data_IF_729146583650
#
_entry.id   IF_729146583650
#
_cell.length_a   1.000
_cell.length_b   1.000
_cell.length_c   1.000
_cell.angle_alpha   90.00
_cell.angle_beta   90.00
_cell.angle_gamma   90.00
#
_symmetry.space_group_name_H-M   'P 1'
#
loop_
_entity.id
_entity.type
_entity.pdbx_description
1 polymer ?
#
# COMPACT_ATOMS: atom_id res chain seq x y z
N UNK A 1 8.15 -8.38 30.27
CA UNK A 1 7.90 -8.99 28.99
C UNK A 1 7.83 -8.13 28.16
N UNK A 2 7.95 -7.93 26.95
CA UNK A 2 7.57 -7.35 25.67
C UNK A 2 6.40 -8.29 25.14
N UNK A 3 5.85 -8.01 25.00
CA UNK A 3 4.28 -8.39 23.66
C UNK A 3 5.00 -9.85 22.77
N UNK A 4 5.80 -8.35 22.49
CA UNK A 4 6.60 -9.05 20.67
C UNK A 4 7.14 -9.71 21.01
N UNK A 5 7.22 -10.51 21.85
CA UNK A 5 8.94 -11.22 22.05
C UNK A 5 8.58 -12.85 21.64
N UNK A 6 7.41 -12.78 21.15
CA UNK A 6 6.69 -14.25 20.94
C UNK A 6 7.33 -14.21 19.48
N UNK A 7 6.49 -12.72 18.67
CA UNK A 7 6.77 -12.19 17.19
C UNK A 7 8.15 -12.43 17.09
N UNK A 8 9.11 -11.49 17.37
CA UNK A 8 10.66 -11.17 17.75
C UNK A 8 11.21 -12.87 17.43
N UNK A 9 11.27 -13.77 17.80
CA UNK A 9 11.32 -15.38 17.42
C UNK A 9 11.17 -15.54 16.23
N UNK A 10 9.95 -15.43 15.64
CA UNK A 10 9.66 -15.96 14.08
C UNK A 10 10.33 -14.99 12.96
N UNK A 11 11.38 -13.78 13.11
CA UNK A 11 12.03 -13.11 12.44
C UNK A 11 13.03 -14.57 11.38
N UNK A 12 13.27 -13.93 10.17
CA UNK A 12 14.38 -14.40 9.22
C UNK A 12 15.66 -14.35 10.21
N UNK A 13 16.59 -15.80 10.10
CA UNK A 13 18.00 -15.14 10.65
C UNK A 13 18.74 -14.29 10.28
N UNK A 14 18.29 -14.17 8.43
CA UNK A 14 19.03 -13.21 7.70
C UNK A 14 19.45 -11.72 8.17
N UNK A 15 18.50 -11.26 8.67
CA UNK A 15 18.19 -9.95 9.27
C UNK A 15 17.91 -10.22 10.89
N UNK A 16 18.30 -8.99 11.71
CA UNK A 16 17.98 -8.27 12.94
C UNK A 16 16.40 -8.02 13.06
N UNK A 17 15.70 -8.47 13.62
CA UNK A 17 14.39 -8.16 14.50
C UNK A 17 14.38 -6.55 14.19
N UNK A 18 13.04 -6.26 12.92
CA UNK A 18 12.94 -5.08 13.19
C UNK A 18 11.54 -4.72 12.76
N UNK A 19 11.00 -3.94 14.10
CA UNK A 19 9.40 -3.88 14.18
C UNK A 19 9.31 -1.97 14.68
N UNK A 20 8.79 -1.26 13.70
CA UNK A 20 8.25 -0.20 13.43
C UNK A 20 6.95 0.33 13.26
N UNK A 21 6.42 -0.34 14.97
CA UNK A 21 4.90 0.39 14.94
C UNK A 21 4.72 0.90 16.13
N UNK A 22 3.59 1.89 16.23
CA UNK A 22 3.34 2.05 17.64
C UNK A 22 2.45 0.78 18.61
N UNK A 23 2.46 1.16 19.48
CA UNK A 23 1.45 0.15 20.51
C UNK A 23 0.30 0.05 20.29
N UNK A 24 -0.55 0.95 19.61
CA UNK A 24 -1.69 0.92 19.31
C UNK A 24 -2.41 -0.35 18.22
N UNK A 25 -0.94 -0.90 17.14
CA UNK A 25 -1.03 -1.94 16.58
C UNK A 25 -0.36 -3.46 17.12
N UNK A 26 0.19 -3.47 18.28
CA UNK A 26 0.28 -4.34 18.76
C UNK A 26 -0.99 -5.60 18.77
N UNK A 27 -1.78 -5.61 18.90
CA UNK A 27 -3.25 -6.03 19.26
C UNK A 27 -3.44 -7.23 17.46
N UNK A 28 -3.23 -6.21 16.49
CA UNK A 28 -3.38 -6.36 15.21
C UNK A 28 -2.26 -7.43 14.98
N UNK A 29 -1.18 -7.28 15.15
CA UNK A 29 -0.01 -8.02 15.24
C UNK A 29 -0.01 -9.56 15.48
N UNK A 30 -0.79 -9.09 16.47
CA UNK A 30 -0.45 -10.33 17.24
C UNK A 30 -1.65 -11.40 16.99
N UNK A 31 -2.74 -11.10 16.60
CA UNK A 31 -3.42 -11.53 16.05
C UNK A 31 -3.17 -12.15 14.28
N UNK A 32 -2.31 -11.32 13.30
CA UNK A 32 -1.92 -11.67 12.11
C UNK A 32 -1.03 -12.70 12.41
N UNK A 33 0.09 -12.58 13.67
CA UNK A 33 0.88 -13.58 13.97
C UNK A 33 0.74 -14.63 14.28
N UNK A 34 -0.32 -15.08 14.59
CA UNK A 34 -1.07 -16.23 14.95
C UNK A 34 -2.17 -16.73 13.96
N UNK A 35 -2.36 -15.92 12.97
CA UNK A 35 -3.19 -16.00 12.13
C UNK A 35 -2.21 -16.72 10.88
N UNK A 36 -0.69 -16.05 10.62
CA UNK A 36 -0.27 -16.67 9.93
C UNK A 36 0.78 -17.64 10.60
N UNK A 37 0.94 -17.95 11.60
CA UNK A 37 0.97 -19.09 11.94
C UNK A 37 0.71 -20.75 11.57
N UNK A 38 -0.88 -20.11 12.25
CA UNK A 38 -1.92 -21.09 11.52
C UNK A 38 -1.82 -21.83 10.12
N UNK A 39 -1.78 -20.94 8.95
CA UNK A 39 -1.45 -20.89 7.51
C UNK A 39 0.19 -21.32 7.42
N UNK A 40 1.29 -21.16 7.94
CA UNK A 40 2.28 -21.21 7.33
C UNK A 40 3.37 -21.25 8.88
N UNK A 41 3.24 -22.44 9.58
CA UNK A 41 4.18 -22.23 10.29
C UNK A 41 5.80 -21.89 10.28
N UNK A 42 6.33 -22.30 9.08
CA UNK A 42 7.50 -21.74 8.50
C UNK A 42 7.93 -20.67 7.77
N UNK A 43 7.08 -19.65 7.62
CA UNK A 43 6.63 -18.30 7.20
C UNK A 43 7.16 -17.81 8.24
N UNK A 44 8.92 -16.56 8.13
CA UNK A 44 9.09 -15.97 8.54
C UNK A 44 8.82 -14.25 8.11
N UNK A 45 9.06 -13.70 9.80
CA UNK A 45 9.18 -12.14 9.10
C UNK A 45 10.53 -12.15 8.69
N UNK A 46 10.69 -10.44 8.09
CA UNK A 46 12.08 -9.99 7.35
C UNK A 46 12.00 -8.65 8.29
N UNK A 47 10.85 -7.50 7.69
CA UNK A 47 10.55 -6.14 8.66
C UNK A 47 9.40 -6.37 9.23
N UNK A 48 8.95 -5.94 9.86
CA UNK A 48 7.11 -5.11 10.23
C UNK A 48 7.61 -3.42 10.56
N UNK A 49 7.01 -2.65 10.03
CA UNK A 49 6.39 -1.32 10.00
C UNK A 49 5.32 -0.56 9.25
N UNK A 50 5.34 0.73 9.65
CA UNK A 50 4.47 1.68 9.39
C UNK A 50 4.81 1.92 7.98
N UNK A 51 3.65 1.99 7.05
CA UNK A 51 4.20 3.14 5.74
C UNK A 51 2.63 3.72 5.09
N UNK A 52 2.85 4.75 4.96
CA UNK A 52 1.32 5.10 4.23
C UNK A 52 0.14 5.07 5.31
N UNK A 53 0.34 5.50 6.45
CA UNK A 53 -0.50 5.16 7.90
C UNK A 53 -1.23 3.80 8.03
N UNK A 54 -0.74 2.97 7.53
CA UNK A 54 -0.75 0.97 7.09
C UNK A 54 0.06 0.29 7.77
N UNK A 55 -0.35 -0.75 8.19
CA UNK A 55 0.88 -1.96 8.66
C UNK A 55 1.22 -2.48 7.48
N UNK A 56 2.67 -2.52 7.32
CA UNK A 56 3.16 -3.59 6.76
C UNK A 56 4.41 -4.66 7.18
N UNK A 57 3.80 -5.62 6.53
CA UNK A 57 4.82 -7.23 6.85
C UNK A 57 5.29 -7.73 5.80
N UNK A 58 6.57 -7.44 5.96
CA UNK A 58 7.82 -7.82 4.90
C UNK A 58 7.84 -9.67 5.60
N UNK A 59 7.48 -10.54 4.39
CA UNK A 59 7.96 -12.36 4.95
C UNK A 59 8.70 -12.79 4.15
N UNK A 60 9.64 -13.90 4.29
CA UNK A 60 9.70 -14.80 2.77
C UNK A 60 8.41 -15.22 2.70
N UNK A 61 9.34 -15.83 1.40
CA UNK A 61 7.99 -16.37 0.13
C UNK A 61 7.46 -17.62 0.78
N UNK A 62 5.94 -17.31 0.78
CA UNK A 62 5.41 -17.95 1.64
C UNK A 62 4.79 -19.30 0.11
N UNK A 63 4.60 -20.71 0.79
CA UNK A 63 4.46 -21.42 -0.61
C UNK A 63 3.14 -21.35 -1.52
N UNK A 64 3.60 -21.97 -2.60
CA UNK A 64 2.06 -21.55 -3.87
C UNK A 64 1.03 -22.46 -3.13
N UNK A 65 0.54 -22.65 -2.51
CA UNK A 65 -0.39 -23.07 -1.71
C UNK A 65 -0.91 -22.08 -0.74
N UNK A 66 -0.05 -22.15 0.12
CA UNK A 66 -0.20 -20.80 1.12
C UNK A 66 -0.55 -19.52 0.82
N UNK A 67 -0.08 -18.91 -0.59
CA UNK A 67 0.21 -17.90 -0.86
C UNK A 67 -1.16 -16.80 -0.72
N UNK A 68 -2.27 -17.36 -1.54
CA UNK A 68 -3.32 -16.51 -1.09
C UNK A 68 -3.85 -16.28 0.37
N UNK A 69 -3.68 -17.06 1.33
CA UNK A 69 -4.06 -17.46 2.22
C UNK A 69 -3.68 -16.61 3.45
N UNK A 70 -1.91 -16.27 2.79
CA UNK A 70 -1.07 -15.40 3.49
C UNK A 70 -1.08 -13.47 3.46
N UNK A 71 -1.78 -13.30 1.83
CA UNK A 71 -2.13 -12.48 1.33
C UNK A 71 -3.29 -12.03 2.10
N UNK A 72 -4.33 -12.69 2.18
CA UNK A 72 -5.65 -12.29 2.91
C UNK A 72 -5.86 -11.65 3.90
N UNK A 73 -4.51 -12.38 4.82
CA UNK A 73 -4.49 -12.26 6.61
C UNK A 73 -3.73 -10.82 6.49
N UNK A 74 -2.38 -10.78 6.02
CA UNK A 74 -2.08 -9.14 5.76
C UNK A 74 -3.04 -8.43 5.45
N UNK A 75 -3.58 -8.65 4.38
CA UNK A 75 -4.83 -7.00 4.05
C UNK A 75 -5.75 -6.83 4.71
N UNK A 76 -5.89 -8.38 5.96
CA UNK A 76 -7.29 -8.02 6.93
C UNK A 76 -6.33 -6.78 8.09
N UNK A 77 -5.24 -7.26 8.24
CA UNK A 77 -4.73 -6.57 9.59
C UNK A 77 -3.82 -5.61 8.95
N UNK A 78 -4.06 -5.28 7.77
CA UNK A 78 -3.93 -3.74 7.38
C UNK A 78 -4.79 -3.17 7.17
N UNK A 79 -5.99 -3.46 6.82
CA UNK A 79 -7.63 -2.64 7.06
C UNK A 79 -7.98 -2.73 8.15
N UNK A 80 -7.98 -3.38 8.73
CA UNK A 80 -7.20 -2.98 10.59
C UNK A 80 -6.48 -1.61 11.18
N UNK A 81 -5.47 -1.61 10.49
CA UNK A 81 -4.66 -0.76 11.00
C UNK A 81 -4.79 0.55 10.24
N UNK A 82 -5.38 0.70 9.38
CA UNK A 82 -5.80 2.08 8.85
C UNK A 82 -6.94 2.95 9.38
N UNK A 83 -7.62 1.96 10.53
CA UNK A 83 -9.02 2.22 10.94
C UNK A 83 -8.48 2.74 12.71
N UNK A 84 -7.22 2.36 13.24
CA UNK A 84 -6.85 1.96 14.40
C UNK A 84 -5.95 2.85 14.49
N UNK A 85 -5.68 3.52 15.41
CA UNK A 85 -4.97 4.78 15.92
C UNK A 85 -3.46 3.86 16.56
N UNK A 86 -2.26 3.83 15.54
CA UNK A 86 -1.15 3.58 15.77
C UNK A 86 -0.48 3.57 17.24
N UNK A 87 -1.09 4.75 17.95
CA UNK A 87 -0.10 4.79 19.12
C UNK A 87 -1.26 3.99 20.66
N UNK A 88 -2.15 4.16 20.53
CA UNK A 88 -3.12 4.08 21.49
C UNK A 88 -4.35 2.47 21.28
N UNK A 89 -4.14 2.75 20.19
CA UNK A 89 -5.52 1.63 19.95
C UNK A 89 -6.62 1.82 19.75
N UNK A 90 -7.14 2.71 19.74
CA UNK A 90 -8.63 3.65 19.73
C UNK A 90 -8.82 3.91 18.01
N UNK A 91 -10.36 4.23 17.54
CA UNK A 91 -10.29 4.10 16.36
C UNK A 91 -9.70 5.35 16.12
N UNK A 92 -8.70 5.66 14.89
CA UNK A 92 -8.05 6.83 14.19
C UNK A 92 -8.47 6.85 12.74
N UNK A 93 -8.04 8.12 12.12
CA UNK A 93 -8.25 8.41 10.64
C UNK A 93 -6.81 8.97 10.23
N UNK A 94 -6.77 8.99 9.17
CA UNK A 94 -5.61 9.42 8.65
C UNK A 94 -4.90 10.93 8.71
N UNK A 95 -3.98 11.03 9.36
CA UNK A 95 -3.57 12.06 10.07
C UNK A 95 -1.77 12.77 8.89
N UNK A 96 -1.34 13.31 8.49
CA UNK A 96 -0.36 13.82 7.62
C UNK A 96 0.93 14.56 8.68
N UNK A 97 2.24 14.81 8.32
CA UNK A 97 2.84 15.92 8.89
C UNK A 97 4.14 16.34 7.92
N UNK A 98 4.35 17.01 7.42
CA UNK A 98 5.54 17.26 6.31
C UNK A 98 5.58 16.01 5.32
N UNK A 99 4.05 15.51 5.09
CA UNK A 99 4.75 14.20 4.10
C UNK A 99 4.53 13.02 4.83
N UNK A 100 4.65 12.58 5.66
CA UNK A 100 4.49 11.60 6.27
C UNK A 100 3.00 11.37 6.65
N UNK A 101 2.59 10.49 6.82
CA UNK A 101 0.99 9.68 6.74
C UNK A 101 0.84 8.73 8.02
N UNK A 102 0.01 8.93 9.11
CA UNK A 102 -0.34 8.50 10.40
C UNK A 102 -1.43 8.01 10.46
N UNK A 103 -2.12 6.54 11.04
CA UNK A 103 -3.50 6.71 11.62
C UNK A 103 -3.50 6.65 12.41
N UNK A 104 -4.54 7.60 13.17
CA UNK A 104 -4.02 8.26 14.83
C UNK A 104 -5.39 9.00 14.96
N UNK A 105 -5.80 9.12 16.08
CA UNK A 105 -6.89 9.81 16.81
C UNK A 105 -6.72 11.15 17.06
N UNK A 106 -7.65 11.94 17.22
CA UNK A 106 -7.95 13.04 17.44
C UNK A 106 -6.34 13.49 18.48
N UNK A 107 -6.68 12.97 19.82
CA UNK A 107 -5.55 13.39 20.87
C UNK A 107 -4.03 13.09 20.37
N UNK A 108 -4.04 11.82 19.94
CA UNK A 108 -2.81 11.36 19.43
C UNK A 108 -1.66 12.21 18.52
N UNK A 109 -2.94 12.33 17.63
CA UNK A 109 -2.48 13.71 16.16
C UNK A 109 -1.97 14.88 16.98
N UNK A 110 -2.74 15.40 17.33
CA UNK A 110 -2.53 16.62 17.90
C UNK A 110 -1.45 16.38 18.85
N UNK A 111 -0.97 15.91 19.99
CA UNK A 111 0.03 15.43 20.72
C UNK A 111 1.28 15.27 20.04
N UNK A 112 1.54 14.61 18.91
CA UNK A 112 2.45 14.87 17.78
C UNK A 112 2.25 15.44 16.65
N UNK A 113 1.52 16.53 16.69
CA UNK A 113 1.29 17.53 15.91
C UNK A 113 1.47 16.98 14.31
N UNK A 114 0.33 15.91 13.82
CA UNK A 114 -0.45 15.91 12.93
C UNK A 114 -2.02 16.36 12.54
N UNK A 115 -1.71 16.54 11.41
CA UNK A 115 -2.64 17.20 10.97
C UNK A 115 -3.93 16.80 10.08
N UNK A 116 -5.28 16.60 10.43
CA UNK A 116 -6.18 15.56 9.59
C UNK A 116 -6.13 15.64 8.19
N UNK A 117 -5.59 14.93 7.26
CA UNK A 117 -6.17 14.90 5.82
C UNK A 117 -7.55 15.75 5.51
N UNK A 118 -7.52 17.04 5.04
CA UNK A 118 -8.96 17.45 4.95
C UNK A 118 -9.31 16.70 3.60
N UNK A 119 -8.80 16.24 2.54
CA UNK A 119 -8.67 16.15 0.91
C UNK A 119 -8.96 14.88 1.21
N UNK A 120 -10.18 14.63 0.53
CA UNK A 120 -10.62 12.88 0.72
C UNK A 120 -10.02 12.35 -0.44
N UNK A 121 -9.35 13.04 -1.54
CA UNK A 121 -8.94 12.38 -2.76
C UNK A 121 -7.92 12.05 -2.07
N UNK A 122 -6.91 12.59 -1.46
CA UNK A 122 -5.34 12.53 -0.73
C UNK A 122 -5.78 11.29 -0.07
N UNK A 123 -6.79 11.56 1.04
CA UNK A 123 -7.04 10.33 1.81
C UNK A 123 -7.21 9.13 0.78
N UNK A 124 -7.82 8.70 -0.02
CA UNK A 124 -8.13 7.73 -0.62
C UNK A 124 -7.02 7.02 -1.36
N UNK A 125 -6.19 8.14 -2.19
CA UNK A 125 -4.97 7.92 -2.77
C UNK A 125 -3.90 7.52 -1.85
N UNK A 126 -3.53 7.60 -0.99
CA UNK A 126 -2.63 7.19 0.15
C UNK A 126 -3.15 5.93 1.00
N UNK A 127 -4.47 5.91 1.08
CA UNK A 127 -5.44 4.42 1.70
C UNK A 127 -4.86 3.78 0.53
N UNK A 128 -5.12 3.58 -0.83
CA UNK A 128 -5.00 2.79 -1.83
C UNK A 128 -3.28 2.62 -1.79
N UNK A 129 -2.52 3.39 -2.00
CA UNK A 129 -1.44 3.29 -2.27
C UNK A 129 -0.65 2.17 -0.93
N UNK A 130 -1.09 2.36 0.72
CA UNK A 130 -1.11 1.59 1.28
C UNK A 130 -1.11 0.07 1.01
N UNK A 131 -2.33 -0.12 0.34
CA UNK A 131 -3.18 -1.23 0.05
C UNK A 131 -2.05 -2.11 -1.03
N UNK A 132 -1.59 -1.30 -2.26
CA UNK A 132 -1.05 -1.77 -3.07
C UNK A 132 0.44 -2.22 -2.05
N UNK A 133 1.16 -1.38 -1.71
CA UNK A 133 2.20 -1.28 -0.94
C UNK A 133 1.96 -2.91 0.01
N UNK A 134 1.52 -2.92 0.92
CA UNK A 134 1.97 -4.63 1.34
C UNK A 134 1.29 -5.13 0.97
N UNK A 135 0.72 -5.10 -0.45
CA UNK A 135 0.48 -6.38 -1.53
C UNK A 135 1.48 -6.73 -2.29
N UNK A 136 2.85 -6.00 -2.34
CA UNK A 136 3.91 -5.71 -3.25
C UNK A 136 4.97 -6.89 -2.84
N UNK A 137 5.20 -8.02 -4.17
CA UNK A 137 6.12 -8.68 -4.18
C UNK A 137 7.51 -7.89 -4.33
N UNK A 138 8.48 -8.39 -4.01
CA UNK A 138 10.08 -7.70 -3.84
C UNK A 138 10.04 -7.24 -5.07
N UNK A 139 10.10 -8.11 -6.43
CA UNK A 139 10.37 -8.01 -7.70
C UNK A 139 9.25 -7.79 -8.58
N UNK A 140 7.94 -7.03 -8.17
CA UNK A 140 6.95 -6.62 -8.93
C UNK A 140 7.03 -5.69 -9.83
N UNK A 141 6.81 -5.33 -10.47
CA UNK A 141 7.02 -4.05 -11.53
C UNK A 141 6.00 -3.36 -11.03
N UNK A 142 5.81 -1.85 -10.74
CA UNK A 142 5.13 -1.28 -10.51
C UNK A 142 3.81 -0.77 -11.39
N UNK A 143 2.87 -1.06 -11.44
CA UNK A 143 1.76 -0.46 -11.94
C UNK A 143 1.45 0.86 -12.40
N UNK A 144 0.86 1.31 -13.51
CA UNK A 144 0.11 2.37 -13.89
C UNK A 144 0.08 3.35 -12.80
N UNK A 145 -0.98 2.73 -12.19
CA UNK A 145 -1.73 3.13 -10.67
C UNK A 145 -0.91 3.32 -9.81
N UNK A 146 0.11 2.37 -9.33
CA UNK A 146 1.12 2.45 -8.28
C UNK A 146 2.01 4.11 -8.59
N UNK A 147 2.46 4.12 -9.70
CA UNK A 147 3.39 5.00 -10.28
C UNK A 147 2.63 6.38 -10.06
N UNK A 148 1.28 6.27 -10.62
CA UNK A 148 0.20 8.00 -10.16
C UNK A 148 0.07 8.30 -8.91
N UNK A 149 -0.47 7.19 -8.30
CA UNK A 149 -0.49 7.44 -6.75
C UNK A 149 0.44 7.98 -5.84
N UNK A 150 2.51 7.49 -6.06
CA UNK A 150 3.23 8.19 -5.54
C UNK A 150 3.45 9.37 -6.19
N UNK A 151 3.48 9.37 -7.69
CA UNK A 151 3.27 10.93 -7.85
C UNK A 151 2.67 11.90 -7.47
N UNK A 152 1.30 11.47 -6.90
CA UNK A 152 0.54 12.29 -6.40
C UNK A 152 0.50 12.51 -4.72
N UNK A 153 0.55 11.32 -4.38
CA UNK A 153 0.78 11.48 -2.60
C UNK A 153 2.46 11.99 -2.42
N UNK A 154 3.10 11.52 -3.11
CA UNK A 154 4.64 12.11 -2.40
C UNK A 154 5.33 12.93 -3.10
N UNK A 155 4.22 13.67 -4.21
CA UNK A 155 4.38 15.20 -4.36
C UNK A 155 5.62 14.95 -5.93
N UNK A 156 5.45 13.75 -6.26
CA UNK A 156 7.20 13.49 -7.39
C UNK A 156 6.48 14.47 -8.61
N UNK A 157 7.99 15.11 -9.47
CA UNK A 157 7.78 15.67 -10.21
C UNK A 157 6.80 15.36 -11.36
N UNK A 158 6.26 15.96 -11.98
CA UNK A 158 5.29 15.84 -13.09
C UNK A 158 5.87 15.55 -14.40
N UNK A 159 6.92 15.83 -15.01
CA UNK A 159 7.23 15.74 -15.77
C UNK A 159 7.99 14.03 -15.59
N UNK A 160 8.87 14.04 -14.87
CA UNK A 160 9.25 12.78 -14.27
C UNK A 160 8.22 11.35 -14.19
N UNK A 161 7.01 11.82 -14.05
CA UNK A 161 6.02 10.91 -13.78
C UNK A 161 4.97 10.56 -15.48
N UNK A 162 5.10 11.83 -16.11
CA UNK A 162 4.61 11.66 -17.84
C UNK A 162 6.25 10.32 -18.27
N UNK A 163 7.27 10.72 -18.11
CA UNK A 163 8.08 10.08 -18.52
C UNK A 163 8.23 9.23 -17.96
N UNK A 164 7.99 8.25 -17.00
CA UNK A 164 7.92 7.10 -16.68
C UNK A 164 6.67 6.04 -16.73
N UNK A 165 5.83 7.20 -17.16
CA UNK A 165 4.36 6.50 -17.95
C UNK A 165 4.28 6.10 -19.24
N UNK A 166 5.36 7.46 -19.98
CA UNK A 166 5.49 6.80 -21.43
C UNK A 166 6.36 5.98 -21.92
N UNK A 167 7.49 5.28 -20.83
CA UNK A 167 8.42 3.74 -21.09
C UNK A 167 7.76 2.36 -20.30
N UNK A 168 6.24 2.47 -20.21
CA UNK A 168 5.51 1.81 -19.64
C UNK A 168 5.01 0.78 -20.28
N UNK A 169 5.26 -0.65 -20.65
CA UNK A 169 4.58 -1.46 -21.63
C UNK A 169 3.12 -1.52 -20.88
N UNK A 170 2.23 -0.92 -22.00
CA UNK A 170 1.06 -1.32 -21.32
C UNK A 170 0.57 -2.40 -22.03
N UNK A 171 -0.78 -2.76 -21.17
CA UNK A 171 -1.32 -3.94 -21.94
C UNK A 171 -2.99 -3.54 -21.89
N UNK A 172 -3.48 -3.52 -23.07
CA UNK A 172 -4.77 -3.07 -23.66
C UNK A 172 -6.10 -3.44 -23.06
N UNK A 173 -7.58 -3.34 -23.06
CA UNK A 173 -8.40 -3.87 -22.78
C UNK A 173 -8.44 -5.16 -24.22
N UNK A 174 -8.72 -6.07 -23.43
CA UNK A 174 -9.43 -7.60 -24.49
C UNK A 174 -10.72 -7.51 -24.52
N UNK A 175 -11.25 -7.32 -25.94
CA UNK A 175 -12.49 -8.19 -25.61
C UNK A 175 -12.98 -9.88 -26.29
N UNK A 176 -13.60 -10.53 -25.34
CA UNK A 176 -13.47 -11.87 -25.07
C UNK A 176 -15.46 -11.70 -25.18
N UNK A 177 -16.03 -12.44 -26.23
CA UNK A 177 -17.42 -12.15 -26.78
C UNK A 177 -18.01 -11.29 -26.00
N UNK A 178 -19.02 -10.83 -24.91
CA UNK A 178 -19.85 -10.28 -24.09
C UNK A 178 -18.44 -9.50 -22.93
N UNK A 179 -17.73 -9.86 -22.73
CA UNK A 179 -16.86 -9.75 -21.49
C UNK A 179 -15.38 -8.49 -21.99
N UNK A 180 -15.18 -7.68 -21.01
CA UNK A 180 -14.09 -6.75 -21.13
C UNK A 180 -13.55 -7.18 -20.36
N UNK A 181 -12.10 -7.72 -20.51
CA UNK A 181 -10.67 -7.79 -19.40
C UNK A 181 -9.86 -6.43 -19.57
N UNK A 182 -9.95 -5.95 -18.15
CA UNK A 182 -9.01 -4.52 -18.11
C UNK A 182 -7.61 -5.06 -18.35
N UNK A 183 -7.31 -4.12 -19.21
CA UNK A 183 -5.62 -3.94 -19.67
C UNK A 183 -5.20 -2.49 -18.08
N UNK A 184 -3.26 -2.90 -18.20
CA UNK A 184 -3.21 -1.61 -17.47
C UNK A 184 -3.46 -0.06 -18.17
N UNK A 185 -3.19 -0.09 -19.63
CA UNK A 185 -4.05 1.39 -19.98
C UNK A 185 -5.21 2.06 -19.30
N UNK A 186 -6.33 0.96 -18.97
CA UNK A 186 -7.16 1.82 -18.26
C UNK A 186 -7.12 2.15 -16.53
N UNK A 187 -6.20 1.82 -16.11
CA UNK A 187 -5.18 2.37 -15.02
C UNK A 187 -5.01 4.43 -15.20
N UNK A 188 -4.57 4.18 -16.80
CA UNK A 188 -4.47 5.53 -16.67
C UNK A 188 -5.66 6.35 -16.96
N UNK A 189 -6.83 6.04 -17.61
CA UNK A 189 -8.08 6.41 -17.57
C UNK A 189 -8.79 6.71 -16.26
N UNK A 190 -8.62 5.43 -15.66
CA UNK A 190 -9.44 6.01 -14.59
C UNK A 190 -8.46 6.94 -13.39
N UNK A 191 -7.34 6.65 -13.94
CA UNK A 191 -6.76 7.93 -12.78
C UNK A 191 -6.81 9.17 -13.58
N UNK A 192 -6.72 9.44 -14.81
CA UNK A 192 -7.91 10.95 -14.92
C UNK A 192 -8.46 11.13 -14.48
N UNK A 193 -9.91 10.04 -14.64
CA UNK A 193 -11.33 10.19 -14.11
C UNK A 193 -11.10 10.62 -12.85
N UNK A 194 -10.31 10.20 -11.94
CA UNK A 194 -10.55 10.59 -10.31
C UNK A 194 -9.29 11.67 -10.24
N UNK A 195 -9.18 12.56 -11.30
CA UNK A 195 -8.37 13.45 -11.63
C UNK A 195 -6.48 13.12 -9.99
N UNK A 196 -6.28 12.52 -10.59
CA UNK A 196 -5.12 12.41 -10.23
C UNK A 196 -3.73 12.50 -11.76
N UNK A 197 -3.98 12.51 -12.45
CA UNK A 197 -3.42 13.17 -13.42
C UNK A 197 -4.60 14.05 -14.53
N UNK A 198 -3.80 14.78 -15.19
CA UNK A 198 -4.46 16.12 -16.09
C UNK A 198 -4.51 15.28 -17.00
N UNK A 199 -5.40 16.64 -17.56
CA UNK A 199 -5.80 16.60 -19.41
C UNK A 199 -4.08 16.68 -20.32
N UNK A 200 -3.14 17.30 -19.71
CA UNK A 200 -2.09 17.50 -20.62
C UNK A 200 -1.22 16.50 -20.13
N UNK A 201 -1.33 15.67 -18.81
CA UNK A 201 -0.37 14.39 -18.70
C UNK A 201 -0.64 13.13 -19.53
N UNK A 202 -2.29 13.12 -19.87
CA UNK A 202 -2.69 12.13 -20.02
C UNK A 202 -2.26 11.82 -21.74
N UNK A 203 -2.52 13.19 -22.60
CA UNK A 203 -1.97 13.50 -23.83
C UNK A 203 -0.88 13.29 -24.09
N UNK A 204 0.02 13.77 -23.15
CA UNK A 204 1.43 13.39 -23.66
C UNK A 204 1.91 11.85 -23.23
N UNK A 205 0.84 11.38 -22.08
CA UNK A 205 1.78 9.71 -22.33
C UNK A 205 0.81 8.98 -23.63
N UNK A 206 -0.34 9.43 -23.99
CA UNK A 206 -1.28 8.71 -25.17
C UNK A 206 -0.20 9.04 -26.45
N UNK A 207 0.68 10.47 -26.74
CA UNK A 207 1.31 10.58 -27.68
C UNK A 207 2.29 10.01 -27.91
N UNK A 208 3.15 9.39 -26.71
CA UNK A 208 4.49 8.70 -26.83
C UNK A 208 4.18 6.89 -26.70
N UNK A 209 3.26 6.61 -26.22
CA UNK A 209 2.85 5.74 -26.07
C UNK A 209 2.00 4.64 -26.94
N UNK A 210 1.48 5.77 -28.35
CA UNK A 210 0.66 5.88 -29.45
C UNK A 210 -0.12 4.46 -29.25
N UNK A 211 -1.09 4.35 -28.78
CA UNK A 211 -2.12 3.22 -27.81
C UNK A 211 -3.00 3.12 -29.58
N UNK A 212 -3.97 1.83 -29.89
CA UNK A 212 -4.85 1.90 -30.95
C UNK A 212 -5.84 2.51 -30.39
N UNK A 213 -6.39 3.58 -31.75
CA UNK A 213 -7.67 3.88 -31.05
C UNK A 213 -8.94 2.73 -30.80
N UNK A 214 -9.37 3.76 -29.45
CA UNK A 214 -10.64 3.54 -29.50
C UNK A 214 -12.01 3.10 -30.25
#
# INVERSE_FOLDING_TARGET
>A
DDPLDGIRRRFSRLYPPHIDIGKGWYPILIELDAELTAIDPDLRYVQIKERYGGLRTYTTRPSTENWNAVRRAKRRAQDAALKTCEQCGRTGTMHSRLGWYRTLCPSCAAESEYVRVPDQRMERAVTRLAKLDALRVVDGVATPEEIILHAYVDGTDRDALVAALSRYRFTFPEYVEDSRKTGTWDQILLAFYLDYLTAEELQAVRAAVNPPAE
#
